data_IF_042328195215
#
_entry.id   IF_042328195215
#
_cell.length_a   1.000
_cell.length_b   1.000
_cell.length_c   1.000
_cell.angle_alpha   90.00
_cell.angle_beta   90.00
_cell.angle_gamma   90.00
#
_symmetry.space_group_name_H-M   'P 1'
#
loop_
_entity.id
_entity.type
_entity.pdbx_description
1 polymer ?
#
# COMPACT_ATOMS: atom_id res chain seq x y z
N UNK A 1 12.63 0.40 1.95
CA UNK A 1 11.93 0.56 2.22
C UNK A 1 10.94 2.23 2.62
N UNK A 2 11.20 2.41 1.51
CA UNK A 2 10.23 4.07 1.39
C UNK A 2 9.16 4.67 1.89
N UNK A 3 9.29 5.39 3.17
CA UNK A 3 7.46 5.40 3.89
C UNK A 3 6.83 6.36 3.00
N UNK A 4 5.59 6.28 2.14
CA UNK A 4 4.79 7.58 1.11
C UNK A 4 3.74 8.24 2.23
N UNK A 5 2.93 7.95 3.09
CA UNK A 5 1.95 8.35 3.97
C UNK A 5 1.92 7.39 5.30
N UNK A 6 1.74 8.39 6.58
CA UNK A 6 0.94 8.03 7.93
C UNK A 6 -0.20 8.36 8.04
N UNK A 7 -1.24 8.03 8.45
CA UNK A 7 -2.28 8.12 8.26
C UNK A 7 -3.18 7.12 9.34
N UNK A 8 -4.26 8.08 10.15
CA UNK A 8 -4.91 6.89 11.37
C UNK A 8 -4.01 5.79 11.91
N UNK A 9 -2.85 5.78 12.46
CA UNK A 9 -1.89 5.02 13.11
C UNK A 9 -1.38 3.82 12.07
N UNK A 10 -1.46 3.80 10.48
CA UNK A 10 -1.58 3.29 9.36
C UNK A 10 -0.04 4.15 8.97
N UNK A 11 1.07 3.05 8.76
CA UNK A 11 2.08 3.55 7.79
C UNK A 11 2.07 2.46 6.36
N UNK A 12 2.09 3.70 5.38
CA UNK A 12 1.86 2.92 3.99
C UNK A 12 3.55 2.99 3.75
N UNK A 13 3.57 1.95 2.72
CA UNK A 13 5.05 1.54 2.24
C UNK A 13 5.24 1.15 1.23
N UNK A 14 6.26 1.23 0.45
CA UNK A 14 6.74 -0.01 -0.40
C UNK A 14 7.77 -0.84 0.02
N UNK A 15 8.67 -2.09 -0.80
CA UNK A 15 10.13 -2.00 -0.64
C UNK A 15 10.67 -1.67 -1.70
N UNK A 16 11.88 -1.65 -1.57
CA UNK A 16 12.55 -1.17 -2.46
C UNK A 16 13.60 -2.11 -3.42
N UNK A 17 12.92 -3.39 -3.11
CA UNK A 17 13.39 -4.65 -3.16
C UNK A 17 12.69 -5.63 -4.15
N UNK A 18 10.87 -5.03 -4.87
CA UNK A 18 9.70 -5.75 -5.03
C UNK A 18 10.24 -6.81 -6.59
N UNK A 19 11.29 -7.42 -6.03
CA UNK A 19 11.34 -8.86 -6.84
C UNK A 19 11.63 -8.10 -8.36
N UNK A 20 11.62 -9.13 -9.39
CA UNK A 20 12.40 -9.36 -10.68
C UNK A 20 11.85 -10.60 -11.07
N UNK A 21 10.44 -10.26 -12.09
CA UNK A 21 9.94 -9.08 -12.49
C UNK A 21 8.78 -8.51 -11.47
N UNK A 22 8.73 -7.40 -11.99
CA UNK A 22 8.17 -6.23 -10.49
C UNK A 22 6.85 -6.50 -10.97
N UNK A 23 5.80 -6.64 -9.67
CA UNK A 23 4.72 -6.50 -9.49
C UNK A 23 3.79 -5.17 -10.16
N UNK A 24 2.39 -5.39 -9.84
CA UNK A 24 2.07 -4.21 -10.44
C UNK A 24 1.92 -2.78 -8.96
N UNK A 25 1.80 -1.77 -9.53
CA UNK A 25 1.64 -0.69 -8.30
C UNK A 25 0.57 -1.50 -7.19
N UNK A 26 1.30 -1.34 -6.08
CA UNK A 26 1.07 -1.34 -4.71
C UNK A 26 1.19 -0.68 -3.48
N UNK A 27 0.46 -0.99 -2.04
CA UNK A 27 1.15 -0.67 -1.25
C UNK A 27 1.11 -0.89 -0.07
N UNK A 28 2.10 -1.41 0.94
CA UNK A 28 1.80 -2.15 2.12
C UNK A 28 1.60 -0.96 2.94
N UNK A 29 1.15 -2.19 4.03
CA UNK A 29 0.26 -0.92 5.05
C UNK A 29 0.02 -1.74 6.78
N UNK A 30 1.15 -1.06 7.26
CA UNK A 30 1.40 -2.05 8.70
C UNK A 30 1.05 -1.17 10.05
N UNK A 31 0.37 -1.35 11.07
CA UNK A 31 -0.20 -1.26 11.98
C UNK A 31 -0.30 -2.06 13.02
N UNK A 32 0.72 -1.89 14.45
CA UNK A 32 0.17 -2.68 15.54
C UNK A 32 1.15 -4.25 15.34
N UNK A 33 1.67 -4.52 14.68
CA UNK A 33 1.86 -5.88 14.00
C UNK A 33 1.51 -7.05 13.19
N UNK A 34 0.28 -5.73 12.87
CA UNK A 34 -0.62 -6.07 11.64
C UNK A 34 0.14 -5.65 9.83
N UNK A 35 -0.12 -6.71 9.12
CA UNK A 35 0.20 -5.73 7.54
C UNK A 35 -0.64 -6.12 6.78
N UNK A 36 -1.04 -5.71 5.59
CA UNK A 36 -1.90 -5.49 4.54
C UNK A 36 -0.95 -5.13 3.26
N UNK A 37 -1.26 -6.04 2.20
CA UNK A 37 -0.56 -5.79 1.08
C UNK A 37 -2.19 -4.90 -0.10
N UNK A 38 -2.14 -4.29 -0.74
CA UNK A 38 -3.09 -3.53 -1.48
C UNK A 38 -2.79 -3.11 -2.80
N UNK A 39 -3.54 -3.69 -4.11
CA UNK A 39 -3.72 -3.72 -4.99
C UNK A 39 -3.80 -1.98 -5.58
N UNK A 40 -3.21 -1.40 -6.06
CA UNK A 40 -3.73 -0.06 -6.94
C UNK A 40 -3.95 -0.32 -8.49
N UNK A 41 -3.27 -1.22 -9.07
CA UNK A 41 -3.66 -1.58 -10.47
C UNK A 41 -4.02 -3.14 -10.80
N UNK A 42 -5.02 -3.40 -11.80
CA UNK A 42 -5.71 -3.08 -12.11
C UNK A 42 -6.48 -2.28 -11.63
N UNK A 43 -7.06 -2.81 -10.48
CA UNK A 43 -7.65 -2.29 -9.26
C UNK A 43 -7.92 -2.48 -7.85
N UNK A 44 -7.90 -1.36 -7.48
CA UNK A 44 -7.97 -1.11 -5.89
C UNK A 44 -8.39 -1.99 -5.10
N UNK A 45 -7.41 -2.88 -4.49
CA UNK A 45 -8.03 -4.43 -3.16
C UNK A 45 -7.35 -5.06 -2.78
N UNK A 46 -7.64 -5.34 -1.59
CA UNK A 46 -6.78 -5.93 -0.66
C UNK A 46 -6.25 -7.36 -1.52
N UNK A 47 -5.15 -7.21 -1.18
CA UNK A 47 -4.08 -8.27 -2.42
C UNK A 47 -3.67 -9.46 -1.14
N UNK A 48 -3.10 -9.37 0.03
CA UNK A 48 -3.14 -10.06 1.28
C UNK A 48 -3.42 -8.97 2.73
N UNK A 49 -3.34 -9.64 3.84
CA UNK A 49 -3.64 -8.95 5.02
C UNK A 49 -3.75 -9.76 6.07
N UNK A 50 -2.62 -9.41 7.44
CA UNK A 50 -2.74 -10.51 8.22
C UNK A 50 -2.82 -9.63 9.42
N UNK A 51 -4.01 -9.53 10.45
CA UNK A 51 -4.00 -9.27 11.73
C UNK A 51 -4.87 -7.77 11.53
N UNK A 52 -5.35 -7.41 10.15
CA UNK A 52 -6.57 -6.70 9.79
C UNK A 52 -7.94 -7.26 10.02
N UNK A 53 -9.02 -6.81 10.70
CA UNK A 53 -10.54 -6.95 10.50
C UNK A 53 -11.22 -6.39 9.26
N UNK A 54 -11.95 -6.92 8.91
CA UNK A 54 -12.17 -6.02 7.82
C UNK A 54 -12.89 -4.58 8.15
N UNK A 55 -13.11 -4.44 9.31
CA UNK A 55 -13.71 -2.58 9.43
C UNK A 55 -12.12 -2.18 9.22
N UNK A 56 -11.04 -2.47 9.70
CA UNK A 56 -9.55 -1.84 9.71
C UNK A 56 -9.34 -2.11 8.37
N UNK A 57 -9.47 -3.29 7.35
CA UNK A 57 -9.40 -3.41 5.96
C UNK A 57 -9.97 -2.31 4.81
N UNK A 58 -10.98 -2.11 5.35
CA UNK A 58 -12.31 -1.11 4.97
C UNK A 58 -11.54 0.13 5.11
N UNK A 59 -10.98 0.53 6.10
CA UNK A 59 -10.68 1.72 6.71
C UNK A 59 -9.29 2.27 5.47
N UNK A 60 -8.60 1.00 5.57
CA UNK A 60 -7.18 1.00 4.71
C UNK A 60 -7.85 1.60 3.56
N UNK A 61 -8.48 0.66 2.35
CA UNK A 61 -8.99 1.23 1.75
C UNK A 61 -9.55 2.38 1.12
N UNK A 62 -10.18 2.68 2.16
CA UNK A 62 -10.48 4.65 1.98
C UNK A 62 -9.46 5.37 2.08
N UNK A 63 -8.42 4.91 2.41
CA UNK A 63 -7.69 5.89 2.83
C UNK A 63 -6.73 5.85 1.47
N UNK A 64 -6.21 4.55 0.78
CA UNK A 64 -5.67 3.94 -0.23
C UNK A 64 -6.57 5.12 -1.68
N UNK A 65 -7.55 4.83 -1.39
CA UNK A 65 -8.09 5.80 -2.17
C UNK A 65 -8.00 7.18 -2.84
N UNK A 66 -8.24 7.47 -1.39
CA UNK A 66 -8.03 8.98 -1.18
C UNK A 66 -6.53 9.14 -1.94
N UNK A 67 -5.84 8.83 -1.28
CA UNK A 67 -4.30 9.15 -1.53
C UNK A 67 -3.67 8.43 -2.99
N UNK A 68 -4.55 7.78 -3.34
CA UNK A 68 -4.09 7.12 -4.98
C UNK A 68 -3.26 7.47 -5.58
N UNK A 69 -2.96 9.25 -5.66
CA UNK A 69 -2.33 9.73 -6.98
C UNK A 69 -1.10 9.83 -5.94
N UNK A 70 -0.94 9.59 -5.09
CA UNK A 70 0.38 10.47 -4.04
C UNK A 70 0.95 9.02 -4.25
N UNK A 71 0.83 7.93 -3.98
CA UNK A 71 0.90 6.61 -3.74
C UNK A 71 1.18 6.36 -5.27
N UNK A 72 0.81 6.46 -6.52
CA UNK A 72 1.07 6.02 -7.61
C UNK A 72 2.13 6.39 -8.00
N UNK A 73 2.70 8.12 -7.81
CA UNK A 73 3.36 8.92 -7.78
C UNK A 73 4.45 8.25 -7.06
N UNK A 74 4.57 8.36 -5.88
CA UNK A 74 5.56 7.90 -5.26
C UNK A 74 6.45 6.60 -5.59
N UNK A 75 5.22 5.70 -6.23
CA UNK A 75 6.00 4.54 -6.69
C UNK A 75 6.65 4.49 -7.96
N UNK A 76 5.91 5.28 -8.88
CA UNK A 76 6.62 5.90 -9.99
C UNK A 76 7.97 7.01 -10.11
N UNK A 77 8.00 7.51 -9.80
CA UNK A 77 9.18 8.56 -8.91
C UNK A 77 10.43 7.43 -8.53
N UNK A 78 9.90 6.19 -7.93
CA UNK A 78 10.99 5.68 -7.25
C UNK A 78 11.74 4.27 -8.00
N UNK A 79 10.84 4.25 -9.06
CA UNK A 79 11.51 2.75 -9.64
C UNK A 79 11.36 3.00 -11.17
N UNK A 80 11.16 4.19 -11.42
CA UNK A 80 11.71 5.21 -13.21
C UNK A 80 10.82 4.62 -14.00
N UNK A 81 8.92 4.52 -13.40
CA UNK A 81 8.36 4.53 -14.33
C UNK A 81 6.80 5.73 -14.34
#
# INVERSE_FOLDING_TARGET
MPVILRRDGYTFFFYSNEGDPREPIHVHVRRGGAEAKIWLEPTIGVAESKGFNSREQSAILRIVIVHRILIEKAWRDYFGE
#
